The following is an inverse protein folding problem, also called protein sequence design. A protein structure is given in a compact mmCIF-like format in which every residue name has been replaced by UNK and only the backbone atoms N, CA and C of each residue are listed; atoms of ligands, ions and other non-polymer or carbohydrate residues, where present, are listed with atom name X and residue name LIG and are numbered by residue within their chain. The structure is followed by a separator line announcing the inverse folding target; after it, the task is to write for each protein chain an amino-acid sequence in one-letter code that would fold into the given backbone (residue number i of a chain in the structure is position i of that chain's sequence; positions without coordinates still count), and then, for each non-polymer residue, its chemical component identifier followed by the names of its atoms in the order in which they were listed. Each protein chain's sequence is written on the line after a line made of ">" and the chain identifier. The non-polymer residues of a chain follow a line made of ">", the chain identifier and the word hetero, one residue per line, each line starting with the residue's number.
data_IF_496852590764
#
_entry.id   IF_496852590764
#
_cell.length_a   1.000
_cell.length_b   1.000
_cell.length_c   1.000
_cell.angle_alpha   90.00
_cell.angle_beta   90.00
_cell.angle_gamma   90.00
#
_symmetry.space_group_name_H-M   'P 1'
#
loop_
_entity.id
_entity.type
_entity.pdbx_description
1 polymer ?
#
# COMPACT_ATOMS: atom_id res chain seq x y z
N UNK A 1 6.13 19.63 17.62
CA UNK A 1 6.92 19.28 16.21
C UNK A 1 5.24 19.64 15.28
N UNK A 2 4.70 19.03 15.45
CA UNK A 2 3.06 19.16 14.50
C UNK A 2 3.15 21.08 14.19
N UNK A 3 2.90 21.74 15.24
CA UNK A 3 2.56 23.14 15.10
C UNK A 3 4.02 23.83 14.43
N UNK A 4 4.81 23.50 14.62
CA UNK A 4 6.13 23.85 13.72
C UNK A 4 6.02 23.67 12.42
N UNK A 5 5.21 22.24 12.18
CA UNK A 5 4.83 21.96 10.45
C UNK A 5 4.29 22.73 10.02
N UNK A 6 2.88 23.36 10.91
CA UNK A 6 2.13 23.79 10.84
C UNK A 6 2.16 25.35 10.02
N UNK A 7 3.20 26.08 11.29
CA UNK A 7 3.55 27.19 10.66
C UNK A 7 4.40 27.31 9.75
N UNK A 8 5.01 26.67 9.58
CA UNK A 8 6.21 26.93 8.59
C UNK A 8 5.37 26.49 7.02
N UNK A 9 3.94 25.46 7.30
CA UNK A 9 3.64 25.51 5.88
C UNK A 9 2.34 26.45 5.43
N UNK A 10 2.12 26.98 6.54
CA UNK A 10 1.19 28.39 6.36
C UNK A 10 2.26 29.45 5.77
N UNK A 11 3.32 29.73 5.98
CA UNK A 11 4.17 30.80 5.73
C UNK A 11 5.31 30.67 4.82
N UNK A 12 5.59 29.62 4.65
CA UNK A 12 6.60 28.86 3.51
C UNK A 12 7.91 29.03 4.56
N UNK A 13 8.75 28.86 3.59
CA UNK A 13 10.55 29.30 4.32
C UNK A 13 11.23 29.96 3.27
N UNK A 14 11.95 30.93 4.55
CA UNK A 14 12.55 31.75 3.52
C UNK A 14 13.69 31.10 2.47
N UNK A 15 14.52 31.67 1.52
CA UNK A 15 15.31 30.74 1.02
C UNK A 15 17.10 30.84 2.12
N UNK A 16 17.02 31.84 3.23
CA UNK A 16 18.30 31.07 4.32
C UNK A 16 17.53 29.98 5.43
N UNK A 17 16.31 30.31 5.39
CA UNK A 17 15.69 28.98 6.97
C UNK A 17 16.06 27.73 5.90
N UNK A 18 15.87 27.79 4.63
CA UNK A 18 15.98 26.15 3.68
C UNK A 18 16.78 25.91 3.34
N UNK A 19 18.36 26.79 3.36
CA UNK A 19 19.42 26.19 3.47
C UNK A 19 19.68 25.62 4.94
N UNK A 20 19.73 26.57 5.78
CA UNK A 20 20.04 25.76 6.64
C UNK A 20 19.63 24.37 7.35
N UNK A 21 18.39 24.72 7.14
CA UNK A 21 17.46 23.11 6.98
C UNK A 21 18.17 21.90 6.76
N UNK A 22 18.37 22.42 5.58
CA UNK A 22 19.42 21.28 4.36
C UNK A 22 20.40 20.78 5.11
N UNK A 23 21.50 21.83 5.58
CA UNK A 23 22.43 22.00 6.02
C UNK A 23 22.58 21.01 7.48
N UNK A 24 21.08 21.46 8.09
CA UNK A 24 21.25 20.50 9.03
C UNK A 24 20.70 18.94 9.16
N UNK A 25 20.18 18.89 7.97
CA UNK A 25 19.65 17.33 7.65
C UNK A 25 20.66 16.93 7.04
N UNK A 26 21.83 17.37 6.46
CA UNK A 26 22.66 17.01 6.03
C UNK A 26 23.87 16.40 6.81
N UNK A 27 23.62 17.42 8.15
CA UNK A 27 24.58 16.60 9.54
C UNK A 27 23.89 15.85 10.26
N UNK A 28 22.73 15.53 10.46
CA UNK A 28 21.71 15.08 10.73
C UNK A 28 21.92 13.65 9.94
N UNK A 29 21.97 13.57 8.37
CA UNK A 29 22.33 12.33 7.74
C UNK A 29 23.47 11.67 8.02
N UNK A 30 24.18 12.56 8.47
CA UNK A 30 25.92 12.03 8.55
C UNK A 30 25.63 10.96 9.72
N UNK A 31 25.30 11.54 10.87
CA UNK A 31 25.06 11.16 12.30
C UNK A 31 24.41 9.74 12.71
N UNK A 32 22.88 9.88 11.64
CA UNK A 32 21.74 8.64 11.75
C UNK A 32 22.16 7.96 11.55
N UNK A 33 23.48 7.69 10.20
CA UNK A 33 23.81 6.41 9.62
C UNK A 33 24.23 5.99 10.57
N UNK A 34 24.69 6.21 11.78
CA UNK A 34 25.69 5.65 12.52
C UNK A 34 24.75 5.29 13.92
N UNK A 35 23.35 5.94 14.19
CA UNK A 35 22.07 5.65 15.11
C UNK A 35 20.75 5.77 14.46
N UNK A 36 20.57 4.85 14.03
CA UNK A 36 19.34 4.93 13.40
C UNK A 36 17.96 4.74 14.29
N UNK A 37 17.99 4.48 15.62
CA UNK A 37 17.57 4.86 16.58
C UNK A 37 17.04 6.08 16.92
N UNK A 38 17.70 7.42 16.24
CA UNK A 38 17.18 8.64 16.41
C UNK A 38 16.25 9.37 15.30
N UNK A 39 16.59 8.55 14.46
CA UNK A 39 15.42 8.53 13.17
C UNK A 39 14.20 8.84 13.83
N UNK A 40 13.81 8.00 14.37
CA UNK A 40 11.89 7.55 14.92
C UNK A 40 11.64 8.49 15.47
N UNK A 41 12.41 9.70 16.29
CA UNK A 41 12.29 10.65 17.21
C UNK A 41 12.45 12.33 16.32
N UNK A 42 13.35 11.90 14.98
CA UNK A 42 12.79 13.07 14.06
C UNK A 42 12.15 13.15 13.34
N UNK A 43 11.62 11.63 12.74
CA UNK A 43 10.42 11.26 11.99
C UNK A 43 9.58 12.80 11.98
N UNK A 44 9.18 12.96 13.80
CA UNK A 44 8.36 14.19 13.61
C UNK A 44 9.09 15.27 13.17
N UNK A 45 10.29 15.80 12.46
CA UNK A 45 10.49 17.12 11.98
C UNK A 45 10.13 16.89 10.98
N UNK A 46 9.05 16.82 10.07
CA UNK A 46 8.97 16.22 8.96
C UNK A 46 8.89 17.27 8.04
N UNK A 47 8.44 18.91 8.85
CA UNK A 47 8.82 19.90 7.89
C UNK A 47 10.21 20.03 7.22
N UNK A 48 11.05 19.43 7.82
CA UNK A 48 12.21 19.72 7.17
C UNK A 48 12.41 19.00 6.12
N UNK A 49 11.60 17.83 6.39
CA UNK A 49 11.37 16.71 5.35
C UNK A 49 11.23 17.27 3.74
N UNK A 50 9.49 17.86 3.82
CA UNK A 50 8.46 18.44 3.18
C UNK A 50 9.82 19.59 2.29
N UNK A 51 10.16 20.59 3.45
CA UNK A 51 11.38 21.16 2.54
C UNK A 51 12.11 20.51 1.78
N UNK A 52 13.09 19.53 2.51
CA UNK A 52 14.28 18.57 1.81
C UNK A 52 13.58 18.31 0.37
N UNK A 53 12.32 17.73 0.31
CA UNK A 53 11.14 17.10 -0.12
C UNK A 53 11.25 18.47 -1.64
N UNK A 54 10.74 19.49 -1.34
CA UNK A 54 10.97 20.54 -2.48
C UNK A 54 12.05 20.77 -2.86
N UNK A 55 12.96 20.88 -2.31
CA UNK A 55 14.23 20.71 -2.54
C UNK A 55 14.73 19.85 -3.19
N UNK A 56 14.84 18.51 -2.85
CA UNK A 56 14.91 17.04 -3.52
C UNK A 56 13.66 16.92 -4.13
N UNK A 57 12.71 17.80 -4.30
CA UNK A 57 11.87 17.06 -5.80
C UNK A 57 12.61 16.80 -6.76
N UNK A 58 13.68 17.86 -6.79
CA UNK A 58 14.79 17.50 -7.72
C UNK A 58 15.55 16.31 -7.56
N UNK A 59 15.96 16.06 -6.57
CA UNK A 59 16.52 14.41 -6.79
C UNK A 59 15.41 13.27 -6.05
N UNK A 60 14.55 13.73 -5.77
CA UNK A 60 13.25 12.89 -5.94
C UNK A 60 12.26 12.44 -7.00
N UNK A 61 12.46 13.50 -8.31
CA UNK A 61 12.04 13.36 -9.55
C UNK A 61 13.42 12.13 -10.24
N UNK A 62 14.23 12.22 -9.91
CA UNK A 62 15.46 11.30 -9.98
C UNK A 62 15.36 9.97 -9.36
N UNK A 63 15.07 9.90 -8.07
CA UNK A 63 14.46 9.33 -6.89
C UNK A 63 12.91 8.30 -7.67
N UNK A 64 11.90 9.38 -8.20
CA UNK A 64 10.88 8.94 -8.96
C UNK A 64 11.57 7.84 -10.08
N UNK A 65 12.49 7.90 -10.47
CA UNK A 65 13.25 6.47 -11.32
C UNK A 65 12.90 5.32 -10.77
N UNK A 66 13.12 5.21 -9.02
CA UNK A 66 13.27 3.91 -8.64
C UNK A 66 12.06 3.23 -9.39
N UNK A 67 12.24 1.97 -10.40
CA UNK A 67 11.11 1.22 -10.36
C UNK A 67 9.68 1.06 -10.29
N UNK A 68 9.33 1.21 -8.88
CA UNK A 68 8.46 0.94 -8.45
C UNK A 68 7.39 2.51 -8.50
N UNK A 69 7.79 3.60 -8.49
CA UNK A 69 7.25 4.87 -8.94
C UNK A 69 6.86 6.09 -10.47
N UNK A 70 7.18 4.70 -11.57
CA UNK A 70 6.94 4.83 -13.06
C UNK A 70 5.36 4.71 -12.93
N UNK A 71 5.12 5.97 -13.84
CA UNK A 71 3.80 6.07 -14.77
C UNK A 71 3.02 4.49 -14.50
N UNK A 72 3.52 3.82 -14.98
CA UNK A 72 2.89 2.50 -15.10
C UNK A 72 3.10 1.66 -14.18
N UNK A 73 3.72 1.68 -13.35
CA UNK A 73 3.82 0.98 -11.93
C UNK A 73 2.11 1.66 -11.16
N UNK A 74 1.86 2.77 -10.99
CA UNK A 74 0.92 3.42 -10.57
C UNK A 74 -0.23 3.14 -11.02
N UNK A 75 -0.34 3.02 -12.35
CA UNK A 75 -1.59 2.53 -13.18
C UNK A 75 -1.70 0.85 -12.97
N UNK A 76 -0.90 0.23 -12.72
CA UNK A 76 -1.29 -1.21 -12.31
C UNK A 76 -1.63 -1.19 -10.78
N UNK A 77 -1.00 -0.29 -9.80
CA UNK A 77 -1.63 -0.16 -8.48
C UNK A 77 -3.22 0.50 -8.18
N UNK A 78 -3.24 1.27 -9.10
CA UNK A 78 -5.35 2.05 -9.54
C UNK A 78 -5.87 0.57 -9.71
N UNK A 79 -5.60 0.03 -10.83
CA UNK A 79 -6.45 -1.02 -11.60
C UNK A 79 -6.57 -1.99 -10.60
N UNK A 80 -5.26 -2.89 -9.75
CA UNK A 80 -5.56 -3.59 -8.30
C UNK A 80 -6.80 -2.97 -7.70
N UNK A 81 -6.40 -1.58 -7.28
CA UNK A 81 -7.10 -1.33 -5.86
C UNK A 81 -8.94 -0.77 -6.40
N UNK A 82 -9.13 -0.59 -7.90
CA UNK A 82 -10.20 -0.07 -8.44
C UNK A 82 -11.12 -1.73 -8.54
N UNK A 83 -10.11 -2.13 -8.79
CA UNK A 83 -11.39 -3.99 -9.16
C UNK A 83 -11.79 -4.65 -8.20
N UNK A 84 -10.77 -4.30 -7.02
CA UNK A 84 -10.75 -4.59 -5.46
C UNK A 84 -11.71 -4.17 -4.89
N UNK A 85 -12.04 -3.03 -5.25
CA UNK A 85 -13.17 -1.90 -4.51
C UNK A 85 -14.44 -2.18 -5.23
N UNK A 86 -14.28 -2.68 -6.59
CA UNK A 86 -16.19 -2.72 -7.28
C UNK A 86 -16.27 -4.50 -6.86
N UNK A 87 -15.63 -5.17 -6.80
CA UNK A 87 -15.49 -6.80 -6.12
C UNK A 87 -15.57 -6.46 -5.05
N UNK A 88 -15.68 -5.59 -3.61
CA UNK A 88 -15.98 -5.65 -2.33
C UNK A 88 -17.42 -5.18 -2.57
N UNK A 89 -17.81 -4.09 -3.12
CA UNK A 89 -18.82 -3.41 -3.54
C UNK A 89 -19.69 -4.10 -4.81
N UNK A 90 -19.75 -5.77 -4.78
CA UNK A 90 -20.37 -6.21 -5.66
C UNK A 90 -20.72 -5.50 -7.44
N UNK A 91 -19.87 -5.05 -7.54
CA UNK A 91 -20.08 -4.14 -8.43
C UNK A 91 -19.38 -4.40 -9.79
N UNK A 92 -18.52 -5.59 -9.51
CA UNK A 92 -17.13 -6.14 -10.52
C UNK A 92 -18.34 -7.24 -11.56
N UNK A 93 -18.07 -6.98 -12.86
CA UNK A 93 -18.43 -7.91 -13.47
C UNK A 93 -17.45 -8.43 -14.50
N UNK A 94 -17.19 -9.86 -15.10
CA UNK A 94 -16.11 -10.18 -15.95
C UNK A 94 -15.36 -9.37 -16.83
N UNK A 95 -16.18 -9.02 -18.05
CA UNK A 95 -16.52 -7.83 -18.73
C UNK A 95 -15.91 -6.44 -18.52
N UNK A 96 -15.65 -6.27 -17.58
CA UNK A 96 -15.58 -4.65 -16.78
C UNK A 96 -14.54 -4.43 -16.30
N UNK A 97 -13.00 -5.60 -16.24
CA UNK A 97 -12.04 -5.25 -15.38
C UNK A 97 -11.27 -4.59 -15.68
N UNK A 98 -10.87 -4.20 -16.89
CA UNK A 98 -10.45 -3.38 -17.51
C UNK A 98 -10.87 -1.83 -17.61
N UNK A 99 -12.12 -1.23 -16.78
CA UNK A 99 -12.92 0.21 -16.55
C UNK A 99 -12.23 0.16 -15.43
N UNK A 100 -11.82 1.69 -15.55
CA UNK A 100 -11.32 1.92 -14.17
C UNK A 100 -12.14 3.62 -13.75
N UNK A 101 -13.47 2.96 -13.78
CA UNK A 101 -14.67 3.53 -13.56
C UNK A 101 -15.04 3.41 -12.59
N UNK A 102 -15.31 4.58 -11.03
CA UNK A 102 -15.75 4.71 -10.07
C UNK A 102 -17.38 4.79 -10.26
N UNK A 103 -18.09 5.08 -11.11
CA UNK A 103 -19.36 5.49 -11.10
C UNK A 103 -20.07 4.36 -10.27
N UNK A 104 -21.14 5.00 -9.54
CA UNK A 104 -21.59 3.88 -9.04
C UNK A 104 -21.29 3.27 -7.60
N UNK A 105 -20.00 3.26 -7.06
CA UNK A 105 -19.58 2.95 -5.87
C UNK A 105 -20.07 3.33 -4.85
N UNK A 106 -20.69 3.03 -4.13
CA UNK A 106 -21.22 3.49 -2.80
C UNK A 106 -20.18 4.10 -2.22
N UNK A 107 -19.78 5.55 -2.11
CA UNK A 107 -18.79 6.24 -1.85
C UNK A 107 -19.02 6.36 -0.12
N UNK A 108 -19.89 6.33 0.56
CA UNK A 108 -20.37 6.42 2.04
C UNK A 108 -19.21 4.42 2.48
N UNK A 109 -19.86 3.78 2.25
CA UNK A 109 -19.17 2.44 2.49
C UNK A 109 -17.93 2.07 1.96
N UNK A 110 -17.51 2.88 0.98
CA UNK A 110 -15.74 2.64 0.46
C UNK A 110 -15.02 3.58 1.93
N UNK A 111 -15.63 4.72 1.75
CA UNK A 111 -14.50 6.11 2.44
C UNK A 111 -14.54 5.13 3.73
N UNK A 112 -15.66 4.67 4.38
CA UNK A 112 -15.41 5.17 5.90
C UNK A 112 -15.73 3.41 6.68
N UNK A 113 -16.58 2.66 5.47
CA UNK A 113 -16.45 1.20 6.38
C UNK A 113 -15.68 -0.01 5.68
N UNK A 114 -15.01 0.10 4.69
CA UNK A 114 -14.29 -0.75 4.14
C UNK A 114 -12.53 -0.27 4.44
N UNK A 115 -11.74 -1.27 4.77
CA UNK A 115 -10.79 -1.36 5.58
C UNK A 115 -9.98 -1.95 4.52
N UNK A 116 -8.98 -1.28 4.26
CA UNK A 116 -7.55 -1.29 3.44
C UNK A 116 -6.67 -2.06 4.05
N UNK A 117 -5.79 -3.06 3.91
CA UNK A 117 -4.51 -3.39 4.65
C UNK A 117 -3.59 -3.73 3.50
N UNK A 118 -2.36 -3.55 3.76
CA UNK A 118 -1.15 -3.88 2.51
C UNK A 118 -0.33 -5.01 4.04
N UNK A 119 0.09 -5.82 3.92
CA UNK A 119 0.96 -6.61 4.32
C UNK A 119 2.39 -6.65 4.91
N UNK A 120 2.70 -6.30 3.48
CA UNK A 120 3.85 -6.07 3.28
C UNK A 120 4.53 -4.82 2.25
N UNK A 121 3.68 -3.51 2.61
CA UNK A 121 3.37 -2.55 2.37
C UNK A 121 4.13 -1.73 1.83
N UNK A 122 5.98 -1.94 2.25
CA UNK A 122 7.02 -1.54 1.69
C UNK A 122 7.29 0.06 1.92
N UNK A 123 6.88 1.07 1.33
CA UNK A 123 7.41 3.05 1.33
C UNK A 123 5.80 2.59 0.85
N UNK A 124 4.77 2.02 1.23
CA UNK A 124 3.16 2.55 1.09
C UNK A 124 2.51 2.75 0.03
N UNK A 125 3.38 2.40 -1.23
CA UNK A 125 2.66 2.53 -2.86
C UNK A 125 0.88 2.44 -2.14
N UNK A 126 0.58 1.56 -2.63
CA UNK A 126 -0.58 0.68 -2.48
C UNK A 126 -1.45 1.17 -1.28
N UNK A 127 -0.63 2.34 -0.42
CA UNK A 127 -1.41 2.37 0.66
C UNK A 127 -2.10 3.44 0.08
N UNK A 128 -1.20 4.36 -0.07
CA UNK A 128 -0.63 5.77 -0.62
C UNK A 128 -2.11 6.22 -1.56
N UNK A 129 -2.13 5.10 -2.61
CA UNK A 129 -3.00 5.16 -3.78
C UNK A 129 -4.01 4.57 -3.48
N UNK A 130 -4.53 4.12 -2.29
CA UNK A 130 -6.11 3.97 -1.37
C UNK A 130 -6.32 5.15 -0.58
N UNK A 131 -5.35 5.60 0.00
CA UNK A 131 -5.85 6.91 0.60
C UNK A 131 -6.24 8.24 -0.29
N UNK A 132 -5.47 7.99 -1.31
CA UNK A 132 -5.63 9.28 -2.94
C UNK A 132 -7.25 9.24 -3.08
N UNK A 133 -7.72 7.74 -3.06
CA UNK A 133 -9.33 7.53 -3.76
C UNK A 133 -10.04 7.95 -2.96
N UNK A 134 -9.53 7.04 -1.68
CA UNK A 134 -10.86 7.20 -0.84
C UNK A 134 -10.94 9.05 -0.23
N UNK A 135 -9.29 9.68 -0.44
CA UNK A 135 -9.78 11.19 -0.39
C UNK A 135 -10.53 12.28 -1.72
N UNK A 136 -10.65 11.57 -3.06
CA UNK A 136 -11.23 11.67 -3.76
C UNK A 136 -12.63 11.51 -4.17
N UNK A 137 -13.12 10.43 -3.39
CA UNK A 137 -14.23 9.98 -3.33
C UNK A 137 -14.96 11.03 -2.01
N UNK A 138 -14.08 11.61 -1.11
CA UNK A 138 -14.60 12.14 -0.03
C UNK A 138 -15.10 13.47 0.06
N UNK A 139 -13.75 14.37 -1.17
CA UNK A 139 -14.07 15.44 -1.84
C UNK A 139 -15.61 15.56 -2.65
N UNK A 140 -15.28 14.77 -3.18
CA UNK A 140 -16.34 14.73 -4.87
C UNK A 140 -17.89 14.84 -3.89
N UNK A 141 -18.00 14.36 -2.63
CA UNK A 141 -19.15 13.94 -2.09
C UNK A 141 -19.33 14.62 -0.60
N UNK A 142 -18.66 15.84 -0.40
CA UNK A 142 -18.42 16.75 0.61
C UNK A 142 -18.51 17.98 0.18
N UNK A 143 -19.25 18.94 0.30
CA UNK A 143 -19.17 20.39 0.40
C UNK A 143 -17.85 20.71 1.30
N UNK A 144 -17.95 20.27 2.85
CA UNK A 144 -16.94 20.14 3.72
C UNK A 144 -16.86 18.88 4.20
N UNK A 145 -15.33 19.09 3.83
CA UNK A 145 -14.40 17.91 4.76
C UNK A 145 -13.64 17.64 5.92
N UNK A 146 -14.33 17.54 6.99
CA UNK A 146 -14.33 17.87 8.43
C UNK A 146 -13.01 17.05 9.07
N UNK A 147 -11.98 17.07 9.63
CA UNK A 147 -11.13 16.71 10.34
C UNK A 147 -11.42 15.29 10.94
N UNK A 148 -12.81 15.26 11.64
CA UNK A 148 -12.86 13.85 11.90
C UNK A 148 -13.40 12.55 10.99
N UNK A 149 -14.16 13.41 9.44
CA UNK A 149 -14.22 12.73 8.52
C UNK A 149 -12.82 11.99 7.83
N UNK A 150 -11.60 13.07 8.09
CA UNK A 150 -10.27 12.50 7.09
C UNK A 150 -9.85 11.27 8.60
N UNK A 151 -9.75 11.81 9.75
CA UNK A 151 -9.63 10.87 10.43
C UNK A 151 -10.01 9.23 10.33
N UNK A 152 -11.24 9.45 10.05
CA UNK A 152 -11.65 7.70 9.91
C UNK A 152 -11.00 7.26 8.32
N UNK A 153 -11.06 7.93 7.54
CA UNK A 153 -10.33 7.74 6.46
C UNK A 153 -8.83 7.07 6.74
N UNK A 154 -8.00 7.63 7.35
CA UNK A 154 -7.35 7.23 7.50
C UNK A 154 -6.91 5.61 8.05
N UNK A 155 -8.18 5.60 9.97
CA UNK A 155 -7.99 5.02 10.16
C UNK A 155 -8.34 3.29 9.64
N UNK A 156 -8.61 3.68 8.65
CA UNK A 156 -9.30 2.78 7.36
C UNK A 156 -8.62 1.86 6.82
N UNK A 157 -7.34 3.03 6.91
CA UNK A 157 -5.72 2.34 5.79
C UNK A 157 -4.77 1.49 6.91
N UNK A 158 -4.39 0.17 6.67
CA UNK A 158 -3.47 -0.57 7.80
C UNK A 158 -2.30 -1.61 6.58
N UNK A 159 -1.16 -1.05 7.75
CA UNK A 159 -0.96 -1.79 6.87
C UNK A 159 0.98 -2.59 7.78
N UNK A 160 1.48 -3.57 7.34
CA UNK A 160 2.76 -4.32 7.71
C UNK A 160 3.94 -3.89 6.81
N UNK A 161 5.31 -4.01 7.41
CA UNK A 161 6.55 -4.69 6.82
C UNK A 161 7.26 -5.13 8.10
N UNK A 162 7.99 -5.85 7.41
CA UNK A 162 9.31 -6.31 8.12
C UNK A 162 10.25 -5.11 8.60
N UNK A 163 10.72 -4.16 7.56
CA UNK A 163 11.53 -3.00 7.81
C UNK A 163 10.61 -1.99 8.63
N UNK A 164 11.32 -1.60 9.33
CA UNK A 164 10.99 -0.41 10.10
C UNK A 164 10.68 0.83 9.73
N UNK A 165 11.92 0.94 8.76
CA UNK A 165 11.94 2.44 7.80
C UNK A 165 11.00 3.00 7.00
N UNK A 166 10.59 1.36 6.37
CA UNK A 166 9.53 1.01 5.27
C UNK A 166 8.11 1.75 5.56
N UNK A 167 7.88 0.82 7.25
CA UNK A 167 6.79 1.74 7.90
C UNK A 167 6.43 3.05 8.25
N UNK A 168 8.23 3.71 8.53
CA UNK A 168 8.05 5.03 8.49
C UNK A 168 7.97 6.04 7.48
N UNK A 169 8.87 5.58 6.32
CA UNK A 169 8.14 6.10 4.96
C UNK A 169 7.00 6.40 4.79
N UNK A 170 5.85 4.65 4.81
CA UNK A 170 4.96 4.86 4.40
C UNK A 170 3.53 5.99 5.70
N UNK A 171 4.21 6.10 7.01
CA UNK A 171 3.22 6.97 7.92
C UNK A 171 3.07 8.16 7.51
N UNK A 172 5.08 8.50 6.79
CA UNK A 172 4.94 9.87 6.54
C UNK A 172 4.08 10.36 5.04
N UNK A 173 4.57 9.57 4.28
CA UNK A 173 3.65 9.51 2.52
C UNK A 173 2.42 10.14 2.91
N UNK A 174 1.87 9.00 3.85
CA UNK A 174 -0.07 9.53 4.05
C UNK A 174 -0.32 10.65 4.68
N UNK A 175 0.96 10.79 5.72
CA UNK A 175 0.77 12.21 6.30
C UNK A 175 0.46 13.25 5.88
N UNK A 176 1.98 13.58 4.44
CA UNK A 176 2.19 14.32 3.61
C UNK A 176 1.09 14.51 2.56
N UNK A 177 0.47 13.65 2.23
CA UNK A 177 -0.99 13.58 1.11
C UNK A 177 -2.12 14.51 1.73
N UNK A 178 -2.38 14.12 3.11
CA UNK A 178 -3.58 14.64 3.65
C UNK A 178 -3.31 16.09 4.20
N UNK A 179 -1.96 16.53 4.72
CA UNK A 179 -1.09 17.87 4.89
C UNK A 179 -1.83 18.60 3.65
N UNK A 180 -0.76 18.40 2.70
CA UNK A 180 -1.15 18.89 1.04
C UNK A 180 -2.17 19.00 0.65
N UNK A 181 -3.13 17.89 0.66
CA UNK A 181 -4.46 18.20 0.28
C UNK A 181 -5.38 19.12 0.60
N UNK A 182 -5.72 19.33 2.03
CA UNK A 182 -6.36 19.56 3.25
C UNK A 182 -5.88 20.60 4.42
N UNK A 183 -4.30 20.84 4.15
CA UNK A 183 -4.02 21.97 5.13
C UNK A 183 -3.67 21.53 6.49
N UNK A 184 -2.85 22.18 7.49
CA UNK A 184 -2.73 21.83 9.12
C UNK A 184 -3.61 21.52 9.72
N UNK A 185 -4.52 22.09 9.58
CA UNK A 185 -6.03 22.21 10.65
C UNK A 185 -6.59 20.75 10.62
N UNK A 186 -6.58 19.78 9.18
CA UNK A 186 -7.14 18.86 9.09
C UNK A 186 -6.19 17.35 9.53
N UNK A 187 -4.64 18.00 8.89
CA UNK A 187 -3.51 17.01 9.42
C UNK A 187 -3.32 16.78 11.21
N UNK A 188 -3.51 17.76 11.94
CA UNK A 188 -3.23 18.36 13.07
C UNK A 188 -3.47 16.51 13.61
N UNK A 189 -2.36 15.77 14.51
CA UNK A 189 -3.35 14.40 15.22
C UNK A 189 -3.20 13.36 14.27
N UNK A 190 -2.95 13.39 13.42
CA UNK A 190 -2.93 12.11 12.25
C UNK A 190 -2.05 11.04 12.66
N UNK A 191 -0.93 11.76 13.18
CA UNK A 191 0.60 11.08 13.37
C UNK A 191 -0.04 9.67 14.33
N UNK A 192 -0.76 10.40 15.39
CA UNK A 192 -1.01 9.33 16.83
C UNK A 192 -1.90 8.18 15.97
N UNK A 193 -3.17 8.48 15.29
CA UNK A 193 -3.43 8.04 13.95
C UNK A 193 -3.11 6.64 13.69
N UNK A 194 -1.85 7.08 12.59
CA UNK A 194 -1.24 6.32 12.01
C UNK A 194 -0.06 5.50 12.75
N UNK A 195 0.29 5.96 13.44
CA UNK A 195 0.89 4.98 14.99
C UNK A 195 0.23 3.69 14.95
N UNK A 196 -0.49 3.98 15.38
CA UNK A 196 -2.19 2.86 15.64
C UNK A 196 -2.36 1.75 14.81
N UNK A 197 -2.15 2.17 13.03
CA UNK A 197 -2.48 1.75 12.08
C UNK A 197 -1.58 0.91 11.10
N UNK A 198 -0.49 0.97 11.72
CA UNK A 198 0.81 0.36 11.16
C UNK A 198 1.49 -0.80 12.22
N UNK A 199 1.63 -1.78 12.09
CA UNK A 199 2.58 -2.77 12.36
C UNK A 199 4.28 -2.96 11.60
N UNK A 200 5.29 -3.52 12.68
CA UNK A 200 6.44 -3.88 11.93
C UNK A 200 6.70 -5.18 12.58
N UNK A 201 6.30 -6.70 11.68
CA UNK A 201 7.13 -7.34 12.61
C UNK A 201 6.99 -8.84 11.26
N UNK A 202 7.54 -9.86 11.14
CA UNK A 202 7.38 -10.80 10.24
C UNK A 202 5.89 -11.61 9.90
N UNK A 203 5.68 -11.43 8.85
CA UNK A 203 3.79 -11.69 8.12
C UNK A 203 4.24 -13.00 8.10
N UNK A 204 5.39 -13.47 7.46
CA UNK A 204 5.62 -15.16 7.29
C UNK A 204 5.59 -16.07 8.43
N UNK A 205 6.48 -15.46 9.77
CA UNK A 205 6.76 -16.46 10.63
C UNK A 205 5.51 -16.15 11.39
N UNK A 206 5.36 -14.74 11.56
CA UNK A 206 3.97 -14.64 13.14
C UNK A 206 2.93 -14.52 12.16
N UNK A 207 2.42 -15.98 12.23
CA UNK A 207 1.21 -15.83 11.83
C UNK A 207 0.16 -14.77 12.35
N UNK A 208 -0.75 -14.37 11.29
CA UNK A 208 -1.35 -13.28 11.34
C UNK A 208 -3.04 -13.48 12.44
N UNK A 209 -3.04 -12.20 13.77
CA UNK A 209 -4.06 -12.56 14.22
C UNK A 209 -5.46 -12.78 13.28
N UNK A 210 -6.08 -13.93 12.95
CA UNK A 210 -7.22 -14.27 12.54
C UNK A 210 -8.71 -13.18 12.83
N UNK A 211 -8.68 -12.98 13.85
CA UNK A 211 -9.43 -11.93 14.51
C UNK A 211 -9.53 -10.51 13.75
N UNK A 212 -8.51 -10.34 13.58
CA UNK A 212 -8.08 -9.60 12.50
C UNK A 212 -8.57 -9.65 11.27
N UNK A 213 -9.71 -8.72 10.54
CA UNK A 213 -9.87 -8.92 9.27
C UNK A 213 -10.37 -7.54 8.74
N UNK A 214 -9.39 -7.82 7.61
CA UNK A 214 -10.01 -6.37 6.40
C UNK A 214 -10.90 -7.07 5.07
N UNK A 215 -11.58 -5.84 4.77
CA UNK A 215 -12.49 -6.37 3.65
C UNK A 215 -11.67 -5.91 1.95
N UNK A 216 -10.43 -5.39 2.22
CA UNK A 216 -9.62 -5.43 1.11
C UNK A 216 -7.99 -5.64 1.49
N UNK A 217 -7.27 -6.45 1.27
CA UNK A 217 -6.39 -6.69 1.19
C UNK A 217 -5.15 -6.48 0.02
N UNK A 218 -4.25 -5.82 -0.28
CA UNK A 218 -3.81 -5.28 -1.50
C UNK A 218 -2.18 -5.28 -1.54
N UNK A 219 -1.35 -5.93 -2.38
CA UNK A 219 0.02 -5.74 -2.26
C UNK A 219 0.62 -6.10 -3.39
N UNK A 220 2.39 -5.68 -3.56
CA UNK A 220 3.22 -6.74 -4.42
C UNK A 220 4.10 -7.51 -2.94
N UNK A 221 4.01 -8.33 -2.76
CA UNK A 221 4.74 -9.22 -1.60
C UNK A 221 6.27 -9.59 -1.94
N UNK A 222 7.20 -9.98 -1.41
CA UNK A 222 8.99 -9.77 -1.82
C UNK A 222 8.60 -11.24 -2.53
N UNK A 223 9.41 -12.10 -3.90
CA UNK A 223 9.52 -12.99 -4.51
C UNK A 223 10.99 -13.74 -4.43
N UNK A 224 10.98 -13.90 -2.86
CA UNK A 224 12.33 -14.52 -2.84
C UNK A 224 11.37 -16.05 -2.29
N UNK A 225 12.83 -17.00 -2.57
CA UNK A 225 12.78 -18.33 -2.50
C UNK A 225 12.89 -18.98 -0.84
N UNK A 226 11.83 -19.45 -0.15
CA UNK A 226 11.90 -20.28 0.58
C UNK A 226 13.44 -20.68 1.45
N UNK A 227 14.26 -21.12 0.62
CA UNK A 227 15.64 -21.43 0.98
C UNK A 227 17.09 -20.43 1.03
N UNK A 228 16.26 -19.10 0.87
CA UNK A 228 17.25 -17.40 0.50
C UNK A 228 16.42 -17.06 1.16
N UNK A 229 15.65 -17.11 2.15
CA UNK A 229 14.39 -16.24 2.81
C UNK A 229 14.88 -15.90 4.50
N UNK A 230 15.25 -14.82 4.96
CA UNK A 230 15.67 -14.98 6.50
C UNK A 230 14.45 -15.58 7.52
N UNK A 231 13.41 -15.19 6.68
CA UNK A 231 11.99 -15.64 7.09
C UNK A 231 11.64 -16.90 7.10
N UNK A 232 11.25 -17.73 7.93
CA UNK A 232 10.64 -19.00 8.37
C UNK A 232 9.65 -19.73 8.40
N UNK A 233 8.80 -19.77 7.34
CA UNK A 233 7.26 -20.36 7.12
C UNK A 233 7.04 -21.45 7.48
N UNK A 234 5.97 -21.57 8.93
CA UNK A 234 5.14 -22.89 8.95
C UNK A 234 5.27 -23.92 8.08
N UNK A 235 4.52 -23.44 6.78
CA UNK A 235 4.44 -23.94 5.26
C UNK A 235 5.53 -23.26 4.51
N UNK A 236 5.78 -24.84 3.67
CA UNK A 236 6.95 -24.00 2.08
C UNK A 236 6.01 -24.76 0.98
N UNK A 237 6.29 -23.06 0.46
CA UNK A 237 5.59 -23.30 -0.89
C UNK A 237 6.64 -23.32 -1.94
N UNK A 238 8.05 -22.99 -1.83
CA UNK A 238 8.89 -22.52 -2.61
C UNK A 238 9.18 -21.14 -2.76
N UNK A 239 8.19 -20.34 -1.82
CA UNK A 239 8.20 -18.55 -2.28
C UNK A 239 7.58 -18.40 -1.51
N UNK A 240 8.24 -17.01 -0.94
CA UNK A 240 7.66 -16.58 0.85
C UNK A 240 6.49 -15.87 -0.36
N UNK A 241 6.42 -15.09 -1.10
CA UNK A 241 4.95 -14.44 -1.58
C UNK A 241 3.58 -15.39 -1.23
N UNK A 242 3.74 -16.81 -1.31
CA UNK A 242 2.68 -17.89 -1.69
C UNK A 242 2.44 -17.79 0.43
N UNK A 243 3.12 -17.67 1.16
CA UNK A 243 2.85 -17.50 2.78
C UNK A 243 1.89 -16.16 2.58
N UNK A 244 2.37 -14.89 1.95
CA UNK A 244 1.67 -13.80 2.09
C UNK A 244 0.14 -14.13 1.56
N UNK A 245 0.36 -14.37 0.43
CA UNK A 245 -1.00 -15.13 -0.06
C UNK A 245 -2.33 -15.68 0.70
N UNK A 246 -1.52 -16.72 1.59
CA UNK A 246 -2.03 -17.61 2.47
C UNK A 246 -2.56 -17.16 3.46
N UNK A 247 -1.99 -16.28 4.28
CA UNK A 247 -2.25 -15.16 5.53
C UNK A 247 -2.44 -14.16 5.09
N UNK A 248 -2.96 -13.87 3.78
CA UNK A 248 -3.61 -12.68 3.19
C UNK A 248 -4.76 -13.15 3.25
N UNK A 249 -5.41 -14.56 2.65
CA UNK A 249 -6.50 -15.57 2.42
C UNK A 249 -7.61 -14.86 3.87
N UNK A 250 -6.60 -15.95 4.94
CA UNK A 250 -7.15 -16.34 6.47
C UNK A 250 -7.89 -14.70 7.43
N UNK A 251 -7.04 -13.49 6.51
CA UNK A 251 -7.42 -12.26 7.34
C UNK A 251 -8.39 -11.68 6.34
N UNK A 252 -9.18 -12.08 5.08
CA UNK A 252 -10.15 -11.72 4.73
C UNK A 252 -11.92 -11.67 5.55
N UNK A 253 -12.23 -10.26 5.38
CA UNK A 253 -13.66 -10.42 5.75
C UNK A 253 -14.47 -11.13 5.16
N UNK A 254 -15.69 -12.15 5.24
CA UNK A 254 -16.44 -12.45 4.63
C UNK A 254 -17.25 -11.31 3.43
N UNK A 255 -16.86 -12.10 2.10
CA UNK A 255 -17.26 -11.12 0.66
C UNK A 255 -15.76 -10.42 0.31
N UNK A 256 -15.03 -10.16 1.79
CA UNK A 256 -13.63 -9.41 1.40
C UNK A 256 -12.51 -9.96 0.23
N UNK A 257 -11.52 -8.93 -0.34
CA UNK A 257 -11.48 -8.96 -1.61
C UNK A 257 -9.83 -8.76 -1.19
N UNK A 258 -8.98 -9.70 -2.02
CA UNK A 258 -7.58 -9.83 -2.26
C UNK A 258 -7.23 -9.14 -3.46
N UNK A 259 -5.96 -8.67 -3.65
CA UNK A 259 -5.48 -8.00 -5.13
C UNK A 259 -4.01 -8.01 -4.87
N UNK A 260 -3.27 -8.83 -5.42
CA UNK A 260 -1.74 -9.14 -5.23
C UNK A 260 -1.28 -8.68 -6.85
N UNK A 261 -0.04 -8.48 -6.82
CA UNK A 261 1.08 -8.50 -8.01
C UNK A 261 1.86 -9.81 -7.98
N UNK A 262 1.73 -10.42 -8.28
CA UNK A 262 2.82 -12.18 -7.96
C UNK A 262 3.62 -12.65 -9.21
N UNK A 263 4.53 -13.70 -8.85
CA UNK A 263 5.31 -14.16 -10.07
C UNK A 263 4.19 -15.18 -11.16
N UNK A 264 4.09 -15.15 -12.20
CA UNK A 264 3.44 -15.96 -12.81
C UNK A 264 3.41 -17.45 -12.23
N UNK A 265 4.83 -18.24 -12.14
CA UNK A 265 4.87 -19.30 -11.08
C UNK A 265 3.72 -19.56 -10.65
N UNK A 266 3.12 -18.54 -10.01
CA UNK A 266 2.03 -19.33 -9.26
C UNK A 266 0.44 -20.14 -10.07
N UNK A 267 0.65 -19.68 -11.31
CA UNK A 267 -0.32 -20.54 -12.21
C UNK A 267 0.16 -21.70 -13.01
N UNK A 268 1.72 -20.96 -13.20
CA UNK A 268 2.20 -22.18 -14.30
C UNK A 268 3.15 -23.35 -13.88
N UNK A 269 3.33 -23.46 -12.56
CA UNK A 269 4.29 -24.50 -12.16
C UNK A 269 3.67 -25.21 -10.89
N UNK A 270 4.23 -26.69 -11.08
CA UNK A 270 3.53 -27.39 -9.90
C UNK A 270 3.41 -27.61 -8.48
N UNK A 271 4.66 -26.89 -8.27
CA UNK A 271 4.91 -26.65 -6.85
C UNK A 271 4.73 -25.71 -6.17
N UNK A 272 3.67 -24.88 -7.12
CA UNK A 272 2.48 -23.80 -6.29
C UNK A 272 1.31 -24.34 -6.61
N UNK A 273 0.75 -25.77 -6.82
CA UNK A 273 -0.27 -26.85 -7.20
C UNK A 273 -0.85 -26.62 -5.06
N UNK A 274 -0.11 -26.75 -4.41
CA UNK A 274 -0.91 -26.08 -3.18
C UNK A 274 -1.25 -25.43 -2.86
N UNK A 275 -0.31 -24.25 -2.53
CA UNK A 275 -1.12 -22.84 -2.35
C UNK A 275 -2.60 -22.48 -3.46
N UNK A 276 -2.28 -22.44 -4.53
CA UNK A 276 -3.64 -22.99 -5.16
C UNK A 276 -4.95 -23.56 -5.01
N UNK A 277 -4.57 -24.82 -4.14
CA UNK A 277 -5.77 -25.77 -3.38
C UNK A 277 -6.16 -24.88 -2.55
N UNK A 278 -5.38 -24.18 -1.53
CA UNK A 278 -5.79 -23.70 -0.57
C UNK A 278 -6.26 -22.29 -0.59
N UNK A 279 -5.95 -21.38 -1.81
CA UNK A 279 -6.50 -20.71 -1.65
C UNK A 279 -7.89 -20.80 -2.65
N UNK A 280 -8.24 -21.80 -3.31
CA UNK A 280 -9.25 -22.70 -3.96
C UNK A 280 -10.46 -22.50 -2.87
N UNK A 281 -9.93 -23.05 -1.70
CA UNK A 281 -10.79 -22.98 -0.70
C UNK A 281 -11.39 -21.53 0.24
N UNK A 282 -10.16 -20.62 -0.01
CA UNK A 282 -10.75 -19.68 1.07
C UNK A 282 -10.92 -18.04 0.18
N UNK A 283 -10.50 -18.55 -0.96
CA UNK A 283 -11.03 -17.48 -1.91
C UNK A 283 -11.19 -17.76 -3.30
N UNK A 284 -12.60 -18.52 -3.83
CA UNK A 284 -12.42 -19.50 -4.47
C UNK A 284 -13.25 -18.60 -5.94
N UNK A 285 -13.36 -17.53 -5.50
CA UNK A 285 -14.10 -16.38 -6.96
C UNK A 285 -12.26 -15.59 -7.56
N UNK A 286 -12.05 -16.47 -8.30
CA UNK A 286 -10.39 -15.22 -8.93
C UNK A 286 -10.76 -15.05 -10.05
N UNK A 287 -9.68 -13.84 -10.43
CA UNK A 287 -9.38 -13.17 -11.40
C UNK A 287 -7.89 -12.84 -11.37
N UNK A 288 -7.13 -13.63 -12.90
CA UNK A 288 -5.82 -13.74 -12.79
C UNK A 288 -5.58 -13.31 -14.42
N UNK A 289 -5.13 -12.26 -14.35
CA UNK A 289 -4.40 -11.84 -15.44
C UNK A 289 -2.98 -11.94 -15.38
N UNK A 290 -2.68 -12.22 -16.53
CA UNK A 290 -1.66 -12.68 -17.05
C UNK A 290 -0.43 -11.92 -17.91
N UNK A 291 1.20 -11.72 -17.91
CA UNK A 291 1.51 -10.18 -18.42
C UNK A 291 2.84 -11.50 -18.81
N UNK A 292 3.17 -11.31 -20.04
CA UNK A 292 4.47 -11.80 -20.45
C UNK A 292 5.82 -10.67 -20.11
N UNK A 293 7.08 -11.07 -20.13
CA UNK A 293 8.49 -10.59 -19.88
C UNK A 293 8.72 -9.51 -21.01
N UNK A 294 8.08 -9.67 -22.34
CA UNK A 294 8.48 -9.19 -23.68
C UNK A 294 6.83 -9.34 -24.62
N UNK A 295 6.73 -8.13 -25.29
CA UNK A 295 7.22 -7.11 -25.16
C UNK A 295 7.32 -5.68 -24.13
N UNK A 296 5.98 -6.45 -23.00
CA UNK A 296 5.52 -5.74 -22.62
C UNK A 296 5.19 -6.22 -21.12
N UNK A 297 6.50 -5.65 -20.48
CA UNK A 297 6.76 -6.24 -19.15
C UNK A 297 5.62 -5.00 -17.97
N UNK A 298 5.28 -5.65 -16.96
CA UNK A 298 4.58 -5.32 -15.91
C UNK A 298 5.43 -4.02 -15.18
N UNK A 299 6.67 -4.38 -15.03
CA UNK A 299 7.90 -3.06 -14.31
C UNK A 299 8.94 -3.19 -15.62
N UNK A 300 9.02 -1.55 -16.40
CA UNK A 300 9.72 -1.40 -17.15
C UNK A 300 11.45 -1.81 -16.70
N UNK A 301 12.19 -2.58 -15.77
CA UNK A 301 13.33 -2.86 -15.07
C UNK A 301 13.46 -4.18 -14.74
N UNK A 302 12.21 -4.88 -14.78
CA UNK A 302 12.21 -6.16 -13.86
C UNK A 302 11.71 -7.13 -15.39
N UNK A 303 12.97 -8.08 -15.69
CA UNK A 303 12.53 -9.29 -16.45
C UNK A 303 12.02 -9.80 -16.17
N UNK A 304 10.69 -10.56 -15.37
CA UNK A 304 10.06 -11.33 -14.35
C UNK A 304 8.03 -11.55 -15.13
N UNK A 305 8.17 -12.45 -15.52
CA UNK A 305 6.63 -12.82 -15.74
C UNK A 305 5.96 -13.25 -14.73
N UNK A 306 4.64 -11.57 -14.62
CA UNK A 306 4.02 -11.52 -13.60
C UNK A 306 2.70 -11.58 -14.07
N UNK A 307 1.73 -12.36 -12.99
CA UNK A 307 0.04 -12.18 -13.02
C UNK A 307 -0.40 -11.01 -12.01
N UNK A 308 -1.24 -10.42 -11.87
CA UNK A 308 -2.15 -9.52 -10.83
C UNK A 308 -3.18 -10.67 -10.41
N UNK A 309 -3.61 -11.29 -9.23
CA UNK A 309 -4.52 -12.08 -8.86
C UNK A 309 -5.40 -11.01 -8.05
N UNK A 310 -6.78 -11.02 -8.67
CA UNK A 310 -8.09 -10.59 -7.63
C UNK A 310 -8.70 -11.77 -7.09
N UNK A 311 -8.93 -11.85 -5.80
CA UNK A 311 -9.82 -13.02 -5.29
C UNK A 311 -10.64 -12.63 -4.31
N UNK A 312 -11.76 -13.19 -3.91
CA UNK A 312 -12.71 -13.10 -3.25
C UNK A 312 -12.99 -14.02 -2.20
N UNK A 313 -12.98 -13.87 -0.80
CA UNK A 313 -13.84 -14.54 0.03
C UNK A 313 -15.65 -15.10 0.07
N UNK A 314 -15.49 -15.29 -0.62
CA UNK A 314 -17.46 -15.95 -1.02
C UNK A 314 -17.34 -17.36 -1.13
N UNK A 315 -18.50 -17.17 -0.17
CA UNK A 315 -18.76 -19.05 -0.13
C UNK A 315 -19.68 -19.17 -1.90
N UNK A 316 -19.33 -20.71 -1.93
CA UNK A 316 -20.19 -21.30 -3.40
C UNK A 316 -19.16 -21.57 -4.10
N UNK A 317 -19.17 -21.49 -5.53
CA UNK A 317 -19.02 -22.52 -6.72
C UNK A 317 -17.52 -21.95 -6.78
N UNK A 318 -16.43 -22.89 -7.42
CA UNK A 318 -14.73 -22.11 -7.99
C UNK A 318 -15.46 -21.24 -9.01
N UNK A 319 -15.34 -20.29 -9.57
CA UNK A 319 -14.81 -19.43 -10.40
C UNK A 319 -13.61 -18.89 -10.60
N UNK A 320 -12.93 -19.02 -11.51
CA UNK A 320 -11.57 -18.66 -12.18
C UNK A 320 -11.67 -17.99 -13.51
N UNK A 321 -11.65 -16.72 -13.85
CA UNK A 321 -11.60 -15.89 -15.34
C UNK A 321 -9.67 -15.54 -15.17
N UNK A 322 -9.66 -16.04 -16.01
CA UNK A 322 -8.39 -15.65 -16.75
C UNK A 322 -8.62 -14.72 -17.97
N UNK A 323 -7.36 -13.95 -18.11
CA UNK A 323 -7.33 -12.95 -19.41
C UNK A 323 -5.51 -12.77 -19.51
N UNK A 324 -5.54 -12.44 -20.67
CA UNK A 324 -4.09 -11.77 -21.03
C UNK A 324 -4.34 -10.13 -21.52
#
# INVERSE_FOLDING_TARGET
>A
VNEIIADIYERGLTKEEMSEAADKLLKLRKNVMDKMQVLTAYVDCFVVYEYVLNRVQYRFEEMKKLPDDTEFAQDVVKFILINSVKMVCKRLQPNNLHVLDLNGIPYSTFCYDKTVYDPTCGSGVFLLAALELKLDLLDLHHTEVTKGKIKKVVESIKGNDLNKDSITITKIRLFLCVLHRHGVAKAKGLSEVLNDCYECYDYVENKPKTENKYDIIIGNPPYVEDAKSESVPEKRYGNIYANVLENASLQLSPGGVMGFVIPLSYVSTPRMKKIRDELYTTVPEQYILSYSDRPDCLFTSVHQKLCILLGRNKSGERNIFTGN
#
